data_IF_899301646135
#
_entry.id   IF_899301646135
#
_cell.length_a   1.000
_cell.length_b   1.000
_cell.length_c   1.000
_cell.angle_alpha   90.00
_cell.angle_beta   90.00
_cell.angle_gamma   90.00
#
_symmetry.space_group_name_H-M   'P 1'
#
loop_
_entity.id
_entity.type
_entity.pdbx_description
1 polymer ?
#
# COMPACT_ATOMS: atom_id res chain seq x y z
N UNK A 1 -17.97 22.82 29.14
CA UNK A 1 -17.86 23.57 28.15
C UNK A 1 -17.17 23.39 27.13
N UNK A 2 -17.36 23.63 25.84
CA UNK A 2 -16.63 22.42 24.75
C UNK A 2 -15.96 24.07 24.07
N UNK A 3 -14.68 23.60 23.52
CA UNK A 3 -13.39 24.70 22.80
C UNK A 3 -13.80 24.09 21.65
N UNK A 4 -14.47 25.29 20.62
CA UNK A 4 -13.78 24.69 19.52
C UNK A 4 -12.43 25.36 18.69
N UNK A 5 -11.74 23.97 18.00
CA UNK A 5 -10.76 23.90 17.44
C UNK A 5 -11.19 24.55 15.85
N UNK A 6 -10.56 25.81 15.94
CA UNK A 6 -10.03 26.66 14.72
C UNK A 6 -9.59 25.60 13.73
N UNK A 7 -9.74 25.46 12.08
CA UNK A 7 -8.63 24.69 12.07
C UNK A 7 -7.68 25.48 11.31
N UNK A 8 -6.17 24.95 11.44
CA UNK A 8 -4.99 25.76 11.28
C UNK A 8 -4.80 25.49 9.87
N UNK A 9 -4.42 26.61 9.31
CA UNK A 9 -3.81 26.97 7.88
C UNK A 9 -2.67 26.15 8.01
N UNK A 10 -2.77 25.33 6.17
CA UNK A 10 -1.61 24.08 6.22
C UNK A 10 -0.61 25.74 5.89
N UNK A 11 0.89 24.62 7.02
CA UNK A 11 1.98 25.63 6.45
C UNK A 11 3.10 24.71 5.23
N UNK A 12 3.67 25.15 4.65
CA UNK A 12 4.33 24.23 3.30
C UNK A 12 5.83 23.89 4.31
N UNK A 13 6.03 22.84 3.80
CA UNK A 13 6.88 22.35 4.64
C UNK A 13 8.29 23.03 4.85
N UNK A 14 9.30 23.11 5.48
CA UNK A 14 10.57 23.61 5.76
C UNK A 14 11.07 22.56 5.28
N UNK A 15 12.49 22.95 4.77
CA UNK A 15 13.56 22.72 3.62
C UNK A 15 13.89 21.16 4.03
N UNK A 16 14.26 21.25 5.42
CA UNK A 16 14.63 19.64 5.97
C UNK A 16 13.02 19.02 6.06
N UNK A 17 11.99 19.10 6.10
CA UNK A 17 11.02 18.02 6.16
C UNK A 17 10.49 17.98 4.72
N UNK A 18 11.29 19.15 4.10
CA UNK A 18 11.12 18.42 2.30
C UNK A 18 11.83 17.42 1.74
N UNK A 19 13.39 17.73 2.55
CA UNK A 19 14.63 16.43 2.29
C UNK A 19 14.17 14.71 2.68
N UNK A 20 13.15 14.96 4.17
CA UNK A 20 12.86 13.79 4.56
C UNK A 20 11.38 13.22 3.56
N UNK A 21 10.66 14.49 2.96
CA UNK A 21 9.88 13.88 1.93
C UNK A 21 10.52 13.10 0.48
N UNK A 22 11.57 13.13 -0.17
CA UNK A 22 12.31 13.00 -0.71
C UNK A 22 12.57 11.12 -0.58
N UNK A 23 13.40 11.29 0.55
CA UNK A 23 13.98 10.47 0.93
C UNK A 23 12.58 9.14 1.25
N UNK A 24 11.59 9.46 1.95
CA UNK A 24 10.42 8.52 2.11
C UNK A 24 9.84 8.07 0.54
N UNK A 25 9.69 9.85 -0.06
CA UNK A 25 9.11 8.61 -2.00
C UNK A 25 10.18 7.62 -2.58
N UNK A 26 11.85 8.14 -2.19
CA UNK A 26 12.35 6.93 -3.10
C UNK A 26 12.74 5.51 -2.27
N UNK A 27 12.58 5.90 -1.00
CA UNK A 27 12.57 3.88 -0.23
C UNK A 27 10.73 3.83 -0.40
N UNK A 28 10.12 4.08 -0.92
CA UNK A 28 8.41 3.55 -1.74
C UNK A 28 8.80 3.40 -2.97
N UNK A 29 9.77 2.65 -3.22
CA UNK A 29 10.01 3.03 -4.93
C UNK A 29 10.36 1.50 -5.40
N UNK A 30 11.42 0.94 -4.36
CA UNK A 30 12.67 0.14 -4.94
C UNK A 30 12.73 -1.32 -3.83
N UNK A 31 12.12 -1.46 -3.06
CA UNK A 31 12.60 -3.25 -2.24
C UNK A 31 10.97 -3.64 -1.44
N UNK A 32 10.22 -3.87 -2.23
CA UNK A 32 8.68 -4.27 -1.16
C UNK A 32 8.88 -5.68 -1.06
N UNK A 33 9.44 -5.90 0.74
CA UNK A 33 9.23 -7.83 0.61
C UNK A 33 7.92 -7.89 0.10
N UNK A 34 7.67 -9.32 -0.44
CA UNK A 34 6.56 -9.74 -0.50
C UNK A 34 5.56 -10.29 0.83
N UNK A 35 5.76 -10.00 1.83
CA UNK A 35 5.25 -9.98 3.11
C UNK A 35 4.72 -8.31 3.08
N UNK A 36 5.35 -7.78 2.90
CA UNK A 36 4.77 -5.87 2.69
C UNK A 36 3.57 -5.82 2.23
N UNK A 37 3.57 -6.32 0.81
CA UNK A 37 2.77 -7.16 -0.35
C UNK A 37 1.43 -7.19 0.55
N UNK A 38 1.86 -8.42 0.92
CA UNK A 38 0.27 -9.11 2.05
C UNK A 38 0.10 -8.11 3.03
N UNK A 39 0.68 -7.50 3.64
CA UNK A 39 0.18 -6.55 4.46
C UNK A 39 -0.14 -5.20 4.11
N UNK A 40 0.20 -4.63 2.62
CA UNK A 40 -0.87 -3.79 2.40
C UNK A 40 -1.70 -4.14 1.90
N UNK A 41 -2.24 -5.25 1.36
CA UNK A 41 -3.30 -5.73 0.56
C UNK A 41 -4.64 -5.66 1.53
N UNK A 42 -4.07 -6.78 2.86
CA UNK A 42 -4.95 -6.56 3.99
C UNK A 42 -4.89 -5.44 4.68
N UNK A 43 -4.05 -4.00 5.11
CA UNK A 43 -4.70 -3.03 5.06
C UNK A 43 -5.41 -2.17 4.03
N UNK A 44 -5.50 -2.91 2.70
CA UNK A 44 -6.64 -1.68 2.14
C UNK A 44 -7.61 -2.61 1.59
N UNK A 45 -7.99 -3.95 2.59
CA UNK A 45 -8.98 -4.80 2.34
C UNK A 45 -9.19 -5.16 1.33
N UNK A 46 -8.04 -5.46 0.88
CA UNK A 46 -8.33 -6.18 -0.99
C UNK A 46 -7.57 -7.53 -0.82
N UNK A 47 -7.42 -8.31 0.41
CA UNK A 47 -7.13 -10.08 0.58
C UNK A 47 -7.94 -10.97 0.02
N UNK A 48 -9.16 -10.33 -0.15
CA UNK A 48 -10.05 -11.37 -0.91
C UNK A 48 -10.51 -10.91 -2.50
N UNK A 49 -9.50 -9.65 -3.30
CA UNK A 49 -10.02 -9.08 -4.34
C UNK A 49 -10.36 -10.25 -5.27
N UNK A 50 -11.14 -10.09 -6.39
CA UNK A 50 -11.28 -10.98 -7.56
C UNK A 50 -10.03 -10.30 -8.42
N UNK A 51 -9.18 -11.29 -9.22
CA UNK A 51 -8.42 -10.79 -9.75
C UNK A 51 -8.13 -11.27 -11.47
N UNK A 52 -9.48 -11.70 -11.56
CA UNK A 52 -10.26 -12.20 -12.71
C UNK A 52 -9.73 -11.92 -14.33
N UNK A 53 -9.90 -10.32 -14.01
CA UNK A 53 -9.55 -9.70 -15.26
C UNK A 53 -8.08 -8.91 -15.19
N UNK A 54 -7.25 -9.57 -14.20
CA UNK A 54 -5.43 -9.01 -14.75
C UNK A 54 -5.38 -10.39 -16.00
N UNK A 55 -3.68 -10.02 -16.33
CA UNK A 55 -3.13 -10.67 -17.49
C UNK A 55 -2.35 -11.90 -16.35
N UNK A 56 -2.36 -12.65 -17.03
CA UNK A 56 -1.09 -13.89 -16.17
C UNK A 56 0.17 -13.35 -16.03
N UNK A 57 0.99 -12.97 -16.20
CA UNK A 57 1.65 -12.66 -15.82
C UNK A 57 1.96 -11.71 -13.54
N UNK A 58 0.76 -10.71 -14.07
CA UNK A 58 0.32 -10.43 -12.74
C UNK A 58 -0.46 -11.81 -12.24
N UNK A 59 -1.39 -12.61 -12.67
CA UNK A 59 -1.64 -13.20 -12.11
C UNK A 59 -0.89 -14.15 -11.55
N UNK A 60 0.15 -14.89 -11.73
CA UNK A 60 1.26 -15.63 -11.78
C UNK A 60 2.25 -14.62 -10.24
N UNK A 61 2.33 -13.41 -10.31
CA UNK A 61 2.94 -12.75 -8.59
C UNK A 61 1.79 -13.11 -7.79
N UNK A 62 0.42 -12.86 -8.13
CA UNK A 62 -0.47 -12.83 -7.22
C UNK A 62 -0.80 -14.46 -6.80
N UNK A 63 -0.96 -15.00 -7.54
CA UNK A 63 -0.64 -16.54 -6.88
C UNK A 63 0.42 -17.08 -5.59
N UNK A 64 1.64 -16.20 -5.73
CA UNK A 64 2.96 -16.41 -4.74
C UNK A 64 2.06 -15.74 -3.51
N UNK A 65 1.95 -14.62 -3.74
CA UNK A 65 1.28 -13.83 -2.78
C UNK A 65 -0.14 -14.69 -2.04
N UNK A 66 -0.82 -15.14 -3.00
CA UNK A 66 -2.29 -16.88 -2.22
C UNK A 66 -1.49 -17.42 -1.59
N UNK A 67 -0.46 -18.03 -1.74
CA UNK A 67 -0.12 -19.44 -1.71
C UNK A 67 0.97 -19.42 -0.36
N UNK A 68 1.66 -18.58 -0.68
CA UNK A 68 3.18 -17.70 0.43
C UNK A 68 2.40 -17.02 1.86
N UNK A 69 1.16 -16.80 1.84
CA UNK A 69 0.61 -15.87 2.69
C UNK A 69 -0.84 -15.17 3.18
N UNK A 70 -1.44 -16.67 2.84
CA UNK A 70 -2.68 -17.04 3.51
C UNK A 70 -3.68 -15.81 2.37
N UNK A 71 -3.70 -15.71 1.69
CA UNK A 71 -4.64 -14.38 1.16
C UNK A 71 -5.21 -15.11 0.14
N UNK A 72 -6.44 -15.22 0.48
CA UNK A 72 -8.24 -15.17 -0.37
C UNK A 72 -7.99 -15.08 -1.61
N UNK A 73 -6.73 -14.61 -2.32
CA UNK A 73 -7.53 -13.91 -3.19
C UNK A 73 -8.37 -14.70 -5.03
N UNK A 74 -8.85 -14.32 -5.33
CA UNK A 74 -10.16 -15.02 -6.18
C UNK A 74 -9.56 -14.76 -7.65
N UNK A 75 -10.11 -15.42 -8.64
CA UNK A 75 -10.27 -15.63 -10.12
C UNK A 75 -8.66 -15.31 -10.88
N UNK A 76 -8.04 -16.10 -9.90
CA UNK A 76 -6.58 -16.71 -10.17
C UNK A 76 -6.19 -18.06 -10.87
N UNK A 77 -7.23 -18.46 -11.25
CA UNK A 77 -7.37 -20.03 -12.08
C UNK A 77 -6.77 -19.35 -13.44
#
# INVERSE_FOLDING_TARGET
MTTSLKPRRPRKPTKLQQGILYVAADLARFIVQVEDIASLLRRQGLADADCSDLDEMDKEQLRVLRDDFDLPLRGLD
#
